data_IF_564908684431
#
_entry.id   IF_564908684431
#
_cell.length_a   1.000
_cell.length_b   1.000
_cell.length_c   1.000
_cell.angle_alpha   90.00
_cell.angle_beta   90.00
_cell.angle_gamma   90.00
#
_symmetry.space_group_name_H-M   'P 1'
#
loop_
_entity.id
_entity.type
_entity.pdbx_description
1 polymer ?
#
# COMPACT_ATOMS: atom_id res chain seq x y z
N UNK A 1 23.73 -10.65 40.93
CA UNK A 1 21.53 -9.70 40.92
C UNK A 1 21.71 -9.14 39.76
N UNK A 2 21.07 -10.14 38.47
CA UNK A 2 21.08 -8.93 37.58
C UNK A 2 19.86 -8.71 37.15
N UNK A 3 19.53 -7.35 37.33
CA UNK A 3 18.18 -6.87 36.71
C UNK A 3 18.64 -5.55 36.13
N UNK A 4 19.30 -5.70 35.00
CA UNK A 4 19.55 -4.81 33.61
C UNK A 4 18.67 -4.61 32.54
N UNK A 5 18.18 -6.27 32.49
CA UNK A 5 17.98 -6.56 30.95
C UNK A 5 16.39 -6.80 30.72
N UNK A 6 16.03 -6.47 31.78
CA UNK A 6 14.54 -6.18 31.50
C UNK A 6 13.80 -4.81 31.32
N UNK A 7 14.75 -3.68 31.87
CA UNK A 7 14.35 -2.29 31.96
C UNK A 7 14.32 -1.88 30.26
N UNK A 8 15.05 -2.18 29.97
CA UNK A 8 15.67 -1.54 28.18
C UNK A 8 14.41 -2.76 27.23
N UNK A 9 14.58 -3.32 27.22
CA UNK A 9 13.25 -4.66 26.54
C UNK A 9 11.61 -4.07 27.25
N UNK A 10 11.71 -3.18 28.53
CA UNK A 10 10.34 -2.69 28.52
C UNK A 10 9.79 -1.31 27.71
N UNK A 11 10.97 -1.11 27.62
CA UNK A 11 11.21 0.64 26.98
C UNK A 11 11.06 0.69 25.55
N UNK A 12 11.61 -0.65 24.74
CA UNK A 12 11.15 -0.90 23.52
C UNK A 12 10.17 -1.63 23.23
N UNK A 13 9.32 -2.44 24.12
CA UNK A 13 7.90 -2.22 23.94
C UNK A 13 7.00 -1.24 24.35
N UNK A 14 7.42 -0.40 24.70
CA UNK A 14 6.13 0.46 25.27
C UNK A 14 6.32 1.76 24.47
N UNK A 15 7.28 2.07 23.20
CA UNK A 15 7.52 2.74 22.06
C UNK A 15 6.76 2.01 20.93
N UNK A 16 5.84 0.91 20.97
CA UNK A 16 5.22 0.16 19.95
C UNK A 16 3.82 0.52 20.54
N UNK A 17 3.46 1.53 20.89
CA UNK A 17 1.93 2.06 20.57
C UNK A 17 1.60 1.95 19.50
N UNK A 18 0.26 1.59 18.53
CA UNK A 18 -0.15 1.21 17.32
C UNK A 18 -0.36 2.06 16.04
N UNK A 19 0.15 3.65 17.06
CA UNK A 19 -0.50 4.97 16.08
C UNK A 19 1.21 5.98 16.50
N UNK A 20 1.88 5.14 16.84
CA UNK A 20 2.84 6.70 17.11
C UNK A 20 2.94 7.57 15.55
N UNK A 21 3.04 8.68 15.42
CA UNK A 21 3.32 9.03 14.21
C UNK A 21 4.24 8.76 13.93
N UNK A 22 5.88 8.85 14.02
CA UNK A 22 6.74 7.93 13.44
C UNK A 22 6.44 6.67 12.89
N UNK A 23 5.49 5.94 12.78
CA UNK A 23 5.09 4.51 12.61
C UNK A 23 4.26 4.54 10.87
N UNK A 24 3.43 6.20 10.81
CA UNK A 24 2.26 6.41 9.92
C UNK A 24 3.34 6.56 8.72
N UNK A 25 4.36 7.60 8.41
CA UNK A 25 5.00 8.20 7.33
C UNK A 25 5.86 7.15 6.96
N UNK A 26 6.28 5.92 7.18
CA UNK A 26 6.77 4.43 6.56
C UNK A 26 5.68 3.85 5.88
N UNK A 27 4.82 3.51 6.75
CA UNK A 27 3.13 2.93 5.97
C UNK A 27 2.67 3.74 5.37
N UNK A 28 2.37 4.93 5.15
CA UNK A 28 2.31 5.65 4.27
C UNK A 28 3.33 5.65 2.50
N UNK A 29 4.10 6.25 2.68
CA UNK A 29 5.64 5.85 1.81
C UNK A 29 5.11 4.46 1.43
N UNK A 30 5.17 3.64 1.87
CA UNK A 30 5.02 2.22 1.34
C UNK A 30 3.74 1.76 0.67
N UNK A 31 2.53 2.48 1.39
CA UNK A 31 1.33 2.01 0.78
C UNK A 31 1.86 2.89 -0.70
N UNK A 32 2.06 3.79 -0.76
CA UNK A 32 1.84 5.04 -1.95
C UNK A 32 3.12 4.35 -3.16
N UNK A 33 4.12 3.93 -2.92
CA UNK A 33 4.84 3.12 -3.45
C UNK A 33 4.46 1.81 -3.92
N UNK A 34 3.90 1.13 -3.31
CA UNK A 34 2.97 0.16 -3.71
C UNK A 34 1.96 0.52 -5.01
N UNK A 35 1.35 1.26 -4.66
CA UNK A 35 0.56 1.74 -5.33
C UNK A 35 1.17 2.51 -6.71
N UNK A 36 1.56 3.31 -6.99
CA UNK A 36 2.63 3.09 -7.84
C UNK A 36 3.23 2.43 -9.33
N UNK A 37 4.42 1.25 -8.37
CA UNK A 37 4.43 -0.07 -9.22
C UNK A 37 3.24 -0.65 -9.47
N UNK A 38 2.22 -0.99 -8.55
CA UNK A 38 0.61 -1.34 -9.59
C UNK A 38 0.77 -0.40 -10.79
N UNK A 39 0.15 0.70 -10.68
CA UNK A 39 -0.56 1.74 -11.66
C UNK A 39 0.88 1.68 -12.87
N UNK A 40 1.92 1.89 -12.99
CA UNK A 40 3.45 1.41 -13.56
C UNK A 40 3.14 0.41 -14.37
N UNK A 41 2.81 -0.74 -13.89
CA UNK A 41 2.85 -2.17 -14.35
C UNK A 41 1.50 -2.31 -15.42
N UNK A 42 0.35 -1.70 -14.90
CA UNK A 42 -0.83 -2.08 -15.26
C UNK A 42 -0.68 -1.08 -16.71
N UNK A 43 -0.07 0.39 -16.50
CA UNK A 43 0.27 1.07 -17.85
C UNK A 43 1.54 0.23 -18.99
N UNK A 44 2.13 0.15 -18.32
CA UNK A 44 3.31 -1.36 -19.32
C UNK A 44 2.52 -2.20 -19.52
N UNK A 45 1.24 -2.90 -19.17
CA UNK A 45 1.15 -4.20 -19.84
C UNK A 45 -0.92 -3.31 -20.76
N UNK A 46 -0.99 -2.24 -20.77
CA UNK A 46 -1.77 -2.09 -21.41
C UNK A 46 -1.13 -1.75 -22.93
N UNK A 47 -0.07 -0.74 -22.61
CA UNK A 47 0.55 -0.28 -23.60
C UNK A 47 1.35 -2.12 -24.78
N UNK A 48 1.52 -2.66 -24.11
CA UNK A 48 2.16 -4.04 -24.49
C UNK A 48 0.77 -4.42 -25.27
N UNK A 49 -0.57 -4.52 -24.56
CA UNK A 49 -1.50 -5.16 -25.09
C UNK A 49 -2.19 -4.07 -26.74
N UNK A 50 -1.86 -2.97 -26.35
CA UNK A 50 -2.51 -2.02 -27.75
C UNK A 50 -1.53 -2.42 -28.88
N UNK A 51 0.25 -2.38 -28.51
CA UNK A 51 0.93 -2.86 -29.50
C UNK A 51 0.80 -4.03 -30.20
N UNK A 52 0.02 -4.81 -29.52
CA UNK A 52 -0.27 -6.55 -29.96
C UNK A 52 -1.54 -6.64 -31.29
N UNK A 53 -0.73 -6.64 -32.69
CA UNK A 53 -1.42 -7.29 -33.68
C UNK A 53 -2.27 -8.31 -33.33
N UNK A 54 -2.55 -9.28 -32.31
CA UNK A 54 -3.67 -10.28 -32.39
C UNK A 54 -5.11 -10.00 -32.67
N UNK A 55 -5.91 -11.52 -32.98
CA UNK A 55 -7.41 -10.92 -33.00
C UNK A 55 -8.28 -10.18 -32.18
N UNK A 56 -8.72 -9.37 -32.37
CA UNK A 56 -9.73 -8.45 -31.99
C UNK A 56 -10.32 -9.25 -29.94
N UNK A 57 -11.31 -9.87 -30.28
CA UNK A 57 -11.96 -10.93 -29.14
C UNK A 57 -10.73 -11.57 -28.09
N UNK A 58 -9.62 -11.65 -28.77
CA UNK A 58 -8.53 -12.09 -27.40
C UNK A 58 -7.58 -10.97 -27.15
N UNK A 59 -7.68 -9.56 -27.79
CA UNK A 59 -7.22 -8.53 -27.01
C UNK A 59 -8.55 -8.28 -26.04
N UNK A 60 -9.35 -8.27 -26.15
CA UNK A 60 -10.24 -7.44 -25.54
C UNK A 60 -10.33 -8.90 -24.16
N UNK A 61 -10.33 -9.65 -24.36
CA UNK A 61 -10.52 -10.77 -23.35
C UNK A 61 -9.39 -10.36 -22.14
N UNK A 62 -8.23 -10.47 -22.82
CA UNK A 62 -6.92 -10.01 -22.27
C UNK A 62 -6.79 -8.70 -21.49
N UNK A 63 -7.82 -7.59 -21.98
CA UNK A 63 -8.25 -6.73 -21.71
C UNK A 63 -8.98 -6.61 -20.10
N UNK A 64 -9.68 -7.58 -20.42
CA UNK A 64 -10.52 -7.61 -19.42
C UNK A 64 -10.12 -8.53 -18.00
N UNK A 65 -9.72 -9.04 -18.59
CA UNK A 65 -8.03 -10.01 -17.35
C UNK A 65 -7.64 -9.07 -16.70
N UNK A 66 -7.11 -8.14 -17.62
CA UNK A 66 -5.63 -7.07 -17.00
C UNK A 66 -6.31 -6.34 -15.93
N UNK A 67 -7.74 -5.95 -16.43
CA UNK A 67 -8.44 -5.14 -15.41
C UNK A 67 -9.10 -5.52 -14.15
N UNK A 68 -9.63 -6.73 -13.97
CA UNK A 68 -9.75 -7.29 -13.02
C UNK A 68 -8.62 -7.44 -12.21
N UNK A 69 -7.01 -7.83 -12.99
CA UNK A 69 -6.08 -8.28 -12.07
C UNK A 69 -5.72 -6.54 -11.13
N UNK A 70 -5.64 -5.55 -12.02
CA UNK A 70 -5.11 -4.64 -11.51
C UNK A 70 -6.60 -3.62 -10.40
N UNK A 71 -7.07 -4.28 -10.70
CA UNK A 71 -8.40 -3.73 -9.53
C UNK A 71 -8.25 -4.57 -8.32
N UNK A 72 -7.91 -6.14 -8.45
CA UNK A 72 -8.20 -6.68 -7.30
C UNK A 72 -6.48 -6.25 -6.29
N UNK A 73 -5.74 -6.25 -7.23
CA UNK A 73 -4.01 -5.59 -6.49
C UNK A 73 -4.21 -4.47 -6.02
N UNK A 74 -4.75 -3.28 -6.62
CA UNK A 74 -4.41 -2.22 -6.43
C UNK A 74 -6.04 -1.48 -5.04
N UNK A 75 -7.19 -2.73 -5.05
CA UNK A 75 -8.47 -2.26 -4.07
C UNK A 75 -7.72 -2.27 -1.89
N UNK A 76 -6.67 -3.40 -2.16
CA UNK A 76 -6.32 -3.17 -0.61
C UNK A 76 -5.91 -2.37 -0.32
N UNK A 77 -4.72 -1.44 -1.20
CA UNK A 77 -3.88 -0.66 -1.03
C UNK A 77 -4.41 0.67 -0.97
N UNK A 78 -5.91 1.56 -1.57
CA UNK A 78 -6.65 2.13 -1.65
C UNK A 78 -7.55 2.76 0.09
N UNK A 79 -7.67 0.92 0.19
CA UNK A 79 -8.38 0.94 1.71
C UNK A 79 -7.71 1.43 2.66
N UNK A 80 -6.06 0.82 2.36
CA UNK A 80 -4.78 1.14 3.50
C UNK A 80 -4.80 2.55 3.49
N UNK A 81 -4.86 3.38 2.52
CA UNK A 81 -4.38 4.60 1.93
C UNK A 81 -5.62 5.58 2.73
N UNK A 82 -6.66 4.77 3.07
CA UNK A 82 -8.18 5.69 3.29
C UNK A 82 -8.22 5.44 5.03
N UNK A 83 -7.67 4.56 5.16
CA UNK A 83 -7.44 4.32 7.23
C UNK A 83 -5.93 5.30 7.67
N UNK A 84 -5.22 5.43 6.61
CA UNK A 84 -4.05 6.21 7.42
C UNK A 84 -3.98 7.36 7.15
N UNK A 85 -5.20 7.54 6.03
CA UNK A 85 -5.32 9.14 5.51
C UNK A 85 -6.86 9.41 7.49
N UNK A 86 -7.27 8.74 7.66
CA UNK A 86 -8.52 9.20 8.68
C UNK A 86 -7.60 9.42 10.11
N UNK A 87 -6.50 8.41 10.38
CA UNK A 87 -5.63 8.36 11.23
C UNK A 87 -5.02 9.79 11.37
N UNK A 88 -4.56 10.32 10.33
CA UNK A 88 -3.79 11.70 10.28
C UNK A 88 -4.91 12.60 10.45
N UNK A 89 -6.08 12.41 10.01
CA UNK A 89 -7.04 13.44 10.40
C UNK A 89 -7.51 13.24 11.82
N UNK A 90 -7.69 12.53 12.66
CA UNK A 90 -7.66 12.21 13.82
C UNK A 90 -6.37 12.96 14.94
N UNK A 91 -5.02 12.83 14.39
CA UNK A 91 -4.22 13.66 14.90
C UNK A 91 -3.72 14.81 14.82
N UNK A 92 -4.20 15.32 13.98
CA UNK A 92 -4.55 17.34 13.56
C UNK A 92 -5.66 17.42 14.22
N UNK A 93 -6.60 16.49 14.22
CA UNK A 93 -7.83 17.42 15.53
C UNK A 93 -7.68 17.42 16.90
N UNK A 94 -6.59 16.61 17.22
CA UNK A 94 -6.53 16.36 18.92
C UNK A 94 -5.09 17.08 18.72
N UNK A 95 -4.24 17.62 18.08
CA UNK A 95 -3.55 18.46 19.01
C UNK A 95 -3.71 20.40 18.83
#
# INVERSE_FOLDING_TARGET
MPHTSVARQASALSMQGPWYPADLLPQLQSTLAALADIELRYHSDQEQLQAWAGPEAIRTRFAAQLEERYQRERNPHVQKLTELQHLMDQIVVRS
#
